data_IF_556437886682
#
_entry.id   IF_556437886682
#
_cell.length_a   1.000
_cell.length_b   1.000
_cell.length_c   1.000
_cell.angle_alpha   90.00
_cell.angle_beta   90.00
_cell.angle_gamma   90.00
#
_symmetry.space_group_name_H-M   'P 1'
#
loop_
_entity.id
_entity.type
_entity.pdbx_description
1 polymer ?
#
# COMPACT_ATOMS: atom_id res chain seq x y z
N UNK A 1 21.82 9.92 16.03
CA UNK A 1 21.70 10.65 14.78
C UNK A 1 22.23 10.31 13.68
N UNK A 2 23.55 9.63 13.48
CA UNK A 2 23.76 9.21 11.85
C UNK A 2 22.80 7.76 11.86
N UNK A 3 22.63 7.18 12.13
CA UNK A 3 21.41 6.04 12.09
C UNK A 3 20.02 6.39 11.35
N UNK A 4 19.69 7.61 12.17
CA UNK A 4 18.16 7.96 11.60
C UNK A 4 18.64 8.48 10.59
N UNK A 5 19.19 9.26 9.39
CA UNK A 5 19.71 10.08 8.55
C UNK A 5 19.79 8.40 7.46
N UNK A 6 20.78 7.60 7.94
CA UNK A 6 20.54 6.49 7.27
C UNK A 6 19.01 5.94 6.60
N UNK A 7 18.49 5.34 8.15
CA UNK A 7 17.06 5.04 7.79
C UNK A 7 16.36 5.82 6.70
N UNK A 8 16.39 7.13 7.01
CA UNK A 8 15.44 8.74 6.18
C UNK A 8 16.00 8.22 4.81
N UNK A 9 17.34 7.77 4.52
CA UNK A 9 17.64 7.78 3.33
C UNK A 9 17.39 6.54 2.22
N UNK A 10 17.16 5.31 2.89
CA UNK A 10 16.64 4.52 3.10
C UNK A 10 15.37 4.27 2.31
N UNK A 11 14.49 5.22 3.42
CA UNK A 11 12.76 5.48 3.81
C UNK A 11 12.39 6.39 2.33
N UNK A 12 13.21 7.68 2.17
CA UNK A 12 13.25 8.18 0.83
C UNK A 12 14.60 8.32 0.40
N UNK A 13 14.76 7.71 -0.74
CA UNK A 13 16.03 7.51 -1.88
C UNK A 13 15.92 9.13 -2.17
N UNK A 14 17.14 9.59 -2.90
CA UNK A 14 17.06 10.71 -3.86
C UNK A 14 16.25 9.80 -5.42
N UNK A 15 15.53 11.33 -5.41
CA UNK A 15 14.93 11.00 -7.35
C UNK A 15 15.90 11.19 -8.51
N UNK A 16 15.74 10.49 -9.10
CA UNK A 16 16.80 9.70 -10.27
C UNK A 16 17.07 11.65 -11.22
N UNK A 17 17.87 12.12 -11.31
CA UNK A 17 18.30 12.90 -12.09
C UNK A 17 17.51 13.06 -13.76
N UNK A 18 17.09 14.30 -14.15
CA UNK A 18 16.79 14.12 -15.74
C UNK A 18 18.55 13.82 -16.62
N UNK A 19 17.72 13.18 -17.47
CA UNK A 19 18.78 12.99 -18.75
C UNK A 19 19.21 13.95 -19.23
N UNK A 20 18.14 14.96 -19.76
CA UNK A 20 18.34 16.48 -20.43
C UNK A 20 18.85 17.02 -19.17
N UNK A 21 19.76 18.12 -19.27
CA UNK A 21 20.18 19.27 -17.53
C UNK A 21 19.76 20.54 -18.38
N UNK A 22 19.79 20.12 -19.94
CA UNK A 22 19.07 21.65 -20.86
C UNK A 22 17.87 21.79 -20.74
N UNK A 23 16.54 21.28 -20.81
CA UNK A 23 15.20 21.09 -20.31
C UNK A 23 14.92 21.07 -18.98
N UNK A 24 14.58 22.45 -18.72
CA UNK A 24 14.45 23.55 -17.73
C UNK A 24 13.23 23.13 -17.75
N UNK A 25 12.40 22.48 -17.93
CA UNK A 25 11.24 21.96 -17.23
C UNK A 25 11.11 20.82 -15.96
N UNK A 26 12.48 20.19 -17.24
CA UNK A 26 12.41 18.43 -16.23
C UNK A 26 13.25 18.69 -14.97
N UNK A 27 14.43 20.04 -15.29
CA UNK A 27 15.30 20.42 -14.02
C UNK A 27 14.41 21.46 -12.77
N UNK A 28 13.84 21.77 -13.18
CA UNK A 28 12.80 22.03 -12.25
C UNK A 28 11.97 21.20 -11.76
N UNK A 29 11.16 20.28 -12.38
CA UNK A 29 10.66 18.95 -11.89
C UNK A 29 11.05 18.17 -10.95
N UNK A 30 12.80 17.86 -11.26
CA UNK A 30 13.31 17.26 -10.53
C UNK A 30 14.37 18.06 -8.92
N UNK A 31 14.02 19.48 -9.50
CA UNK A 31 14.40 20.06 -7.86
C UNK A 31 13.44 20.27 -7.05
N UNK A 32 12.24 20.31 -7.62
CA UNK A 32 11.05 20.19 -6.36
C UNK A 32 10.67 18.39 -6.05
N UNK A 33 11.26 17.68 -7.10
CA UNK A 33 11.30 16.44 -5.83
C UNK A 33 12.78 16.41 -5.09
N UNK A 34 13.55 16.83 -5.25
CA UNK A 34 14.74 16.99 -4.41
C UNK A 34 14.22 18.00 -3.25
N UNK A 35 13.70 18.53 -3.09
CA UNK A 35 13.54 19.77 -2.01
C UNK A 35 11.86 18.91 -0.77
N UNK A 36 11.21 18.07 -1.72
CA UNK A 36 10.24 16.89 -1.34
C UNK A 36 10.64 16.15 -0.39
N UNK A 37 11.91 15.27 -1.09
CA UNK A 37 12.31 13.98 -0.10
C UNK A 37 13.50 14.81 0.81
N UNK A 38 14.32 15.81 0.93
CA UNK A 38 14.79 16.76 2.08
C UNK A 38 14.07 17.06 3.13
N UNK A 39 12.59 17.30 2.52
CA UNK A 39 11.85 17.64 3.83
C UNK A 39 11.17 16.50 4.33
N UNK A 40 11.21 15.64 3.64
CA UNK A 40 10.36 14.08 4.47
C UNK A 40 11.64 13.01 5.26
N UNK A 41 13.09 13.77 4.85
CA UNK A 41 14.06 12.90 5.48
C UNK A 41 13.81 14.12 6.81
N UNK A 42 13.87 15.19 6.86
CA UNK A 42 14.12 16.11 7.99
C UNK A 42 12.90 15.62 8.59
N UNK A 43 11.43 15.93 8.47
CA UNK A 43 10.02 15.32 9.31
C UNK A 43 10.32 13.64 9.71
N UNK A 44 10.98 12.99 9.06
CA UNK A 44 11.39 11.66 9.64
C UNK A 44 12.11 11.88 10.71
N UNK A 45 13.20 12.56 10.72
CA UNK A 45 14.13 12.49 11.82
C UNK A 45 13.35 13.07 12.67
N UNK A 46 13.05 14.12 12.81
CA UNK A 46 11.87 14.88 13.95
C UNK A 46 11.14 14.18 14.47
N UNK A 47 9.95 13.13 13.83
CA UNK A 47 9.35 12.67 14.18
C UNK A 47 9.46 11.64 15.31
N UNK A 48 10.95 11.17 14.85
CA UNK A 48 11.65 9.66 15.83
C UNK A 48 12.93 10.20 16.83
N UNK A 49 13.47 11.35 16.80
CA UNK A 49 14.47 11.85 17.63
C UNK A 49 13.60 12.61 19.09
N UNK A 50 12.03 12.38 18.24
CA UNK A 50 11.51 13.29 19.94
C UNK A 50 11.64 12.81 20.96
N UNK A 51 12.21 13.29 22.14
CA UNK A 51 12.30 12.61 23.49
C UNK A 51 11.25 12.48 24.21
N UNK A 52 10.10 13.55 24.05
CA UNK A 52 8.74 13.46 24.58
C UNK A 52 7.97 12.29 23.91
N UNK A 53 8.50 11.01 23.03
CA UNK A 53 7.73 10.28 22.90
C UNK A 53 7.84 8.78 24.11
N UNK A 54 6.84 9.17 24.69
CA UNK A 54 6.49 8.79 26.12
C UNK A 54 6.49 7.25 25.70
N UNK A 55 7.42 6.43 26.56
CA UNK A 55 7.35 5.04 26.64
C UNK A 55 6.07 5.08 27.24
N UNK A 56 5.50 3.82 26.34
CA UNK A 56 4.21 2.99 26.92
C UNK A 56 4.31 2.62 28.17
N UNK A 57 2.87 2.44 28.35
CA UNK A 57 2.84 2.05 30.30
C UNK A 57 3.70 0.59 30.41
N UNK A 58 3.85 -0.17 29.49
CA UNK A 58 4.81 -1.08 29.74
C UNK A 58 6.32 -1.17 29.89
N UNK A 59 6.63 -0.06 30.47
CA UNK A 59 7.92 0.46 29.97
C UNK A 59 8.85 0.21 28.92
N UNK A 60 8.33 -0.44 27.79
CA UNK A 60 9.02 -0.58 26.57
C UNK A 60 9.76 1.09 26.16
N UNK A 61 11.13 0.80 25.71
CA UNK A 61 11.72 1.42 25.71
C UNK A 61 11.73 2.31 24.08
N UNK A 62 11.89 3.29 24.18
CA UNK A 62 12.09 4.37 22.96
C UNK A 62 12.41 3.43 21.82
N UNK A 63 11.31 3.00 21.10
CA UNK A 63 10.75 2.09 20.39
C UNK A 63 11.79 2.41 19.18
N UNK A 64 12.98 0.99 19.00
CA UNK A 64 13.23 0.86 17.90
C UNK A 64 13.11 1.47 16.49
N UNK A 65 13.88 2.58 16.27
CA UNK A 65 13.68 3.48 14.88
C UNK A 65 13.99 2.18 13.66
N UNK A 66 14.85 1.40 13.74
CA UNK A 66 14.77 0.32 12.46
C UNK A 66 13.72 -0.93 12.70
N UNK A 67 13.34 -1.10 14.35
CA UNK A 67 12.23 -2.11 14.35
C UNK A 67 10.88 -1.23 13.99
N UNK A 68 10.96 -0.42 14.48
CA UNK A 68 9.51 0.90 13.77
C UNK A 68 9.15 0.59 12.45
N UNK A 69 10.21 0.88 11.66
CA UNK A 69 10.43 1.07 10.29
C UNK A 69 9.94 -0.47 9.40
N UNK A 70 10.28 -1.37 10.05
CA UNK A 70 10.17 -2.71 9.46
C UNK A 70 8.92 -3.12 9.99
N UNK A 71 7.96 -2.55 11.14
CA UNK A 71 6.59 -3.03 11.49
C UNK A 71 5.73 -2.06 10.52
N UNK A 72 6.22 -0.88 9.96
CA UNK A 72 5.45 -0.41 9.37
C UNK A 72 5.27 -0.28 7.80
N UNK A 73 6.52 -0.87 7.49
CA UNK A 73 6.66 -1.52 5.89
C UNK A 73 5.87 -2.91 6.07
N UNK A 74 6.21 -4.06 6.95
CA UNK A 74 4.99 -4.62 7.02
C UNK A 74 3.42 -5.01 6.87
N UNK A 75 3.18 -3.98 7.93
CA UNK A 75 1.69 -3.50 7.33
C UNK A 75 1.32 -2.89 6.15
N UNK A 76 2.41 -1.59 5.48
CA UNK A 76 1.70 -1.49 3.90
C UNK A 76 2.10 -3.01 3.37
N UNK A 77 2.74 -3.83 3.91
CA UNK A 77 2.34 -5.20 2.22
C UNK A 77 0.73 -6.09 2.63
N UNK A 78 0.91 -6.19 4.08
CA UNK A 78 -0.33 -6.77 4.16
C UNK A 78 -1.44 -6.05 3.73
N UNK A 79 -1.19 -4.63 4.26
CA UNK A 79 -2.58 -3.75 3.55
C UNK A 79 -2.86 -3.68 2.24
N UNK A 80 -1.34 -3.70 1.04
CA UNK A 80 -1.27 -3.87 -0.45
C UNK A 80 -1.89 -5.25 -0.59
N UNK A 81 -1.68 -6.56 -0.01
CA UNK A 81 -1.83 -7.69 0.04
C UNK A 81 -3.65 -7.80 0.45
N UNK A 82 -4.49 -7.25 1.26
CA UNK A 82 -5.56 -7.06 1.58
C UNK A 82 -6.68 -6.10 0.19
N UNK A 83 -5.74 -5.24 0.07
CA UNK A 83 -6.61 -4.46 -1.36
C UNK A 83 -6.34 -5.06 -2.76
N UNK A 84 -5.24 -6.21 -3.04
CA UNK A 84 -5.15 -6.70 -3.95
C UNK A 84 -6.45 -7.93 -3.70
N UNK A 85 -6.61 -8.59 -2.69
CA UNK A 85 -7.81 -9.45 -2.41
C UNK A 85 -9.24 -9.42 -2.99
N UNK A 86 -9.70 -8.00 -1.80
CA UNK A 86 -10.75 -6.36 -2.44
C UNK A 86 -11.02 -6.59 -3.86
N UNK A 87 -9.55 -6.22 -5.05
CA UNK A 87 -9.92 -5.52 -6.18
C UNK A 87 -10.38 -6.92 -7.40
N UNK A 88 -9.10 -8.58 -6.49
CA UNK A 88 -9.54 -10.24 -7.09
C UNK A 88 -11.17 -9.86 -7.49
N UNK A 89 -11.81 -10.14 -5.82
CA UNK A 89 -13.38 -10.18 -5.63
C UNK A 89 -14.00 -8.99 -6.36
N UNK A 90 -13.78 -7.77 -6.56
CA UNK A 90 -14.71 -6.73 -7.29
C UNK A 90 -14.57 -7.23 -8.98
N UNK A 91 -13.19 -7.90 -9.51
CA UNK A 91 -12.96 -8.30 -10.77
C UNK A 91 -13.73 -9.26 -10.70
N UNK A 92 -14.40 -10.17 -9.72
CA UNK A 92 -14.68 -11.71 -10.13
C UNK A 92 -16.47 -11.64 -9.87
N UNK A 93 -16.94 -10.57 -8.79
CA UNK A 93 -18.20 -11.02 -8.00
C UNK A 93 -19.13 -9.34 -8.32
N UNK A 94 -18.36 -8.30 -9.10
CA UNK A 94 -18.94 -6.95 -8.97
C UNK A 94 -19.20 -6.52 -10.55
N UNK A 95 -17.48 -6.68 -11.61
CA UNK A 95 -17.57 -5.99 -12.49
C UNK A 95 -18.57 -6.20 -13.45
N UNK A 96 -18.99 -5.44 -14.43
CA UNK A 96 -20.40 -5.69 -15.45
C UNK A 96 -18.99 -5.26 -16.76
N UNK A 97 -19.89 -5.43 -17.94
CA UNK A 97 -21.44 -6.49 -17.98
C UNK A 97 -20.60 -8.00 -17.52
N UNK A 98 -19.32 -8.52 -17.69
CA UNK A 98 -18.83 -9.50 -17.23
C UNK A 98 -17.57 -9.66 -16.33
N UNK A 99 -18.02 -10.81 -15.30
CA UNK A 99 -16.58 -10.90 -14.52
C UNK A 99 -15.66 -11.08 -15.26
N UNK A 100 -13.61 -11.01 -14.45
CA UNK A 100 -12.93 -11.45 -15.28
C UNK A 100 -12.59 -12.39 -15.40
N UNK A 101 -11.63 -12.35 -16.31
CA UNK A 101 -10.84 -14.30 -16.42
C UNK A 101 -10.15 -14.39 -15.01
N UNK A 102 -10.16 -15.69 -14.76
CA UNK A 102 -9.15 -15.65 -13.61
C UNK A 102 -7.86 -15.79 -14.28
N UNK A 103 -7.34 -15.69 -15.31
CA UNK A 103 -6.15 -15.77 -16.01
C UNK A 103 -5.72 -14.08 -16.12
N UNK A 104 -6.46 -13.20 -16.37
CA UNK A 104 -6.17 -11.88 -16.22
C UNK A 104 -6.08 -11.19 -15.08
N UNK A 105 -6.72 -11.49 -14.16
CA UNK A 105 -6.32 -11.42 -12.63
C UNK A 105 -5.08 -11.87 -12.13
N UNK A 106 -4.68 -13.60 -12.73
CA UNK A 106 -3.66 -13.49 -11.84
C UNK A 106 -2.73 -12.97 -12.74
N UNK A 107 -2.78 -12.87 -13.76
CA UNK A 107 -1.36 -11.89 -14.43
C UNK A 107 -1.41 -10.74 -14.25
N UNK A 108 -2.52 -9.98 -13.63
CA UNK A 108 -2.56 -8.45 -13.41
C UNK A 108 -1.41 -8.51 -11.48
N UNK A 109 -2.02 -9.92 -10.90
CA UNK A 109 -1.80 -9.68 -9.23
C UNK A 109 -0.29 -10.71 -9.09
N UNK A 110 0.54 -11.29 -10.53
CA UNK A 110 1.58 -11.97 -10.21
C UNK A 110 1.14 -12.78 -9.37
N UNK A 111 0.00 -14.12 -9.56
CA UNK A 111 -0.92 -15.11 -9.08
C UNK A 111 -0.83 -16.28 -9.72
N UNK A 112 -0.65 -17.12 -9.30
CA UNK A 112 -1.21 -18.42 -10.18
C UNK A 112 -2.87 -18.51 -10.10
N UNK A 113 -3.40 -19.16 -11.37
CA UNK A 113 -4.64 -18.93 -11.38
C UNK A 113 -5.91 -19.59 -10.21
N UNK A 114 -4.64 -20.78 -9.24
CA UNK A 114 -5.13 -21.55 -8.33
C UNK A 114 -4.72 -20.85 -6.95
N UNK A 115 -3.95 -19.78 -7.26
CA UNK A 115 -4.07 -18.60 -6.00
C UNK A 115 -4.76 -17.90 -5.80
N UNK A 116 -5.70 -16.99 -7.18
CA UNK A 116 -6.44 -15.97 -7.57
C UNK A 116 -7.96 -17.05 -6.44
N UNK A 117 -7.88 -17.76 -7.25
CA UNK A 117 -9.22 -18.19 -6.58
C UNK A 117 -9.74 -19.05 -5.40
N UNK A 118 -8.45 -18.92 -4.36
CA UNK A 118 -8.18 -19.04 -2.89
C UNK A 118 -7.78 -17.63 -2.60
N UNK A 119 -8.15 -16.65 -3.14
CA UNK A 119 -7.30 -15.11 -2.54
C UNK A 119 -8.21 -14.75 -1.65
N UNK A 120 -9.34 -14.35 -1.84
CA UNK A 120 -10.22 -13.99 -1.16
C UNK A 120 -11.83 -14.88 -1.02
N UNK A 121 -12.47 -14.62 -0.22
CA UNK A 121 -13.49 -15.27 0.92
C UNK A 121 -15.12 -14.54 0.72
N UNK A 122 -15.88 -15.18 1.20
CA UNK A 122 -17.10 -13.82 1.67
C UNK A 122 -16.67 -12.73 2.36
N UNK A 123 -16.09 -12.53 3.35
CA UNK A 123 -15.17 -11.13 4.17
C UNK A 123 -15.06 -10.25 3.11
N UNK A 124 -13.91 -10.67 2.02
CA UNK A 124 -13.77 -9.73 0.95
C UNK A 124 -15.15 -8.93 0.16
N UNK A 125 -15.52 -10.42 -0.16
CA UNK A 125 -16.81 -9.76 -1.01
C UNK A 125 -17.64 -8.53 -0.11
N UNK A 126 -17.99 -9.36 0.77
CA UNK A 126 -18.93 -8.32 1.72
C UNK A 126 -18.03 -6.82 2.00
N UNK A 127 -16.80 -6.49 2.04
CA UNK A 127 -16.02 -5.37 2.19
C UNK A 127 -16.56 -4.76 1.05
N UNK A 128 -16.48 -5.72 -0.39
CA UNK A 128 -16.34 -4.55 -1.46
C UNK A 128 -17.70 -4.24 -1.64
N UNK A 129 -19.11 -5.61 -1.51
CA UNK A 129 -19.92 -4.92 -1.51
C UNK A 129 -21.01 -3.36 -0.34
N UNK A 130 -20.07 -3.49 0.78
CA UNK A 130 -20.12 -2.66 1.58
C UNK A 130 -19.55 -1.38 1.12
N UNK A 131 -18.30 -1.32 0.53
CA UNK A 131 -17.38 0.08 -0.10
C UNK A 131 -18.19 0.74 -1.08
N UNK A 132 -18.96 -0.51 -1.99
CA UNK A 132 -19.46 0.01 -3.49
C UNK A 132 -21.12 0.09 -3.52
N UNK A 133 -21.74 0.40 -2.18
CA UNK A 133 -22.98 -0.03 -1.75
C UNK A 133 -24.03 -1.15 -2.99
N UNK A 134 -23.00 -1.86 -3.61
CA UNK A 134 -23.64 -3.04 -3.93
C UNK A 134 -23.72 -4.22 -4.57
N UNK A 135 -25.22 -5.46 -4.03
CA UNK A 135 -24.81 -6.72 -3.94
C UNK A 135 -23.83 -7.33 -4.70
N UNK A 136 -23.09 -8.29 -4.85
CA UNK A 136 -22.40 -9.46 -5.63
C UNK A 136 -23.21 -9.81 -6.54
N UNK A 137 -22.27 -9.78 -7.62
CA UNK A 137 -23.59 -10.65 -9.06
C UNK A 137 -24.15 -12.18 -8.47
N UNK A 138 -23.35 -13.32 -7.73
CA UNK A 138 -23.55 -14.39 -7.17
C UNK A 138 -24.27 -14.69 -5.88
N UNK A 139 -24.80 -13.67 -5.33
CA UNK A 139 -25.78 -13.59 -4.15
C UNK A 139 -27.40 -13.35 -4.91
N UNK A 140 -27.23 -12.29 -5.59
CA UNK A 140 -28.63 -12.50 -5.90
C UNK A 140 -29.21 -13.34 -7.09
N UNK A 141 -28.48 -14.70 -6.96
CA UNK A 141 -29.10 -15.73 -7.85
C UNK A 141 -29.82 -16.29 -6.56
N UNK A 142 -29.30 -16.60 -5.69
CA UNK A 142 -30.17 -17.10 -4.56
C UNK A 142 -31.48 -17.30 -4.16
N UNK A 143 -31.45 -15.95 -4.19
CA UNK A 143 -33.17 -15.03 -4.05
C UNK A 143 -34.32 -15.56 -5.26
N UNK A 144 -33.64 -16.28 -5.46
CA UNK A 144 -35.37 -16.84 -6.62
C UNK A 144 -36.00 -18.10 -6.51
N UNK A 145 -35.56 -19.19 -5.65
CA UNK A 145 -36.10 -19.91 -5.21
C UNK A 145 -36.24 -20.32 -3.90
N UNK A 146 -37.72 -19.54 -3.02
CA UNK A 146 -38.29 -19.52 -2.22
C UNK A 146 -39.69 -18.89 -2.56
#
# INVERSE_FOLDING_TARGET
MQTLNELAALRFPWPTPPRDLDDTAEVVSYQAACEEVTRAREEYVESRDDPYRTADEDGAAQTDPLLSDIAEARQAMLAAEHQIRRLLAYGREFARPRPYRLIDLAAAAGMSISGVRTAYDEDEIADVAEAIERPARTTGREDKAR
#
